data_IF_645739860288
#
_entry.id   IF_645739860288
#
_cell.length_a   1.000
_cell.length_b   1.000
_cell.length_c   1.000
_cell.angle_alpha   90.00
_cell.angle_beta   90.00
_cell.angle_gamma   90.00
#
_symmetry.space_group_name_H-M   'P 1'
#
loop_
_entity.id
_entity.type
_entity.pdbx_description
1 polymer ?
#
# COMPACT_ATOMS: atom_id res chain seq x y z
N UNK A 1 -6.33 9.73 -14.58
CA UNK A 1 -7.64 9.65 -13.46
C UNK A 1 -6.73 7.51 -13.48
N UNK A 2 -8.22 7.03 -12.33
CA UNK A 2 -8.00 5.68 -11.89
C UNK A 2 -8.10 5.04 -13.24
N UNK A 3 -9.26 5.37 -13.62
CA UNK A 3 -9.80 4.84 -14.90
C UNK A 3 -9.16 4.84 -16.13
N UNK A 4 -8.29 5.67 -16.51
CA UNK A 4 -7.22 5.29 -17.72
C UNK A 4 -6.23 4.57 -17.74
N UNK A 5 -5.65 4.47 -16.30
CA UNK A 5 -4.43 3.77 -15.89
C UNK A 5 -4.82 2.36 -15.75
N UNK A 6 -6.09 1.98 -15.23
CA UNK A 6 -6.87 0.09 -15.19
C UNK A 6 -6.89 -0.05 -16.71
N UNK A 7 -7.63 0.92 -17.88
CA UNK A 7 -7.26 0.31 -18.89
C UNK A 7 -5.73 0.36 -19.57
N UNK A 8 -5.27 1.05 -19.44
CA UNK A 8 -4.13 1.18 -20.47
C UNK A 8 -2.98 -0.16 -19.38
N UNK A 9 -2.93 -0.73 -18.41
CA UNK A 9 -2.48 -1.46 -17.67
C UNK A 9 -2.95 -2.96 -18.30
N UNK A 10 -4.52 -2.92 -18.45
CA UNK A 10 -4.97 -4.41 -18.74
C UNK A 10 -4.92 -4.57 -20.52
N UNK A 11 -4.76 -3.22 -21.25
CA UNK A 11 -3.76 -3.19 -22.81
C UNK A 11 -2.29 -3.96 -23.02
N UNK A 12 -1.75 -3.56 -21.58
CA UNK A 12 -0.57 -3.79 -21.58
C UNK A 12 -0.18 -5.04 -20.96
N UNK A 13 -0.58 -5.35 -20.00
CA UNK A 13 -0.29 -6.77 -19.21
C UNK A 13 -0.11 -8.30 -19.85
N UNK A 14 1.05 -8.88 -19.99
CA UNK A 14 1.49 -9.60 -20.74
C UNK A 14 0.74 -11.18 -20.30
N UNK A 15 0.45 -11.97 -20.89
CA UNK A 15 -0.25 -13.32 -20.90
C UNK A 15 0.70 -14.01 -19.47
N UNK A 16 -0.28 -14.32 -18.82
CA UNK A 16 0.33 -14.56 -17.23
C UNK A 16 0.29 -13.57 -15.77
N UNK A 17 -0.31 -12.33 -16.18
CA UNK A 17 -0.33 -11.01 -15.40
C UNK A 17 -1.97 -10.97 -15.09
N UNK A 18 -2.59 -11.81 -15.11
CA UNK A 18 -3.94 -12.38 -15.00
C UNK A 18 -4.80 -11.73 -13.63
N UNK A 19 -3.34 -12.27 -12.72
CA UNK A 19 -3.82 -12.21 -10.76
C UNK A 19 -3.18 -10.35 -10.50
N UNK A 20 -2.45 -10.09 -11.47
CA UNK A 20 -1.96 -8.84 -10.68
C UNK A 20 -3.29 -7.37 -11.74
N UNK A 21 -3.53 -8.01 -12.77
CA UNK A 21 -5.49 -7.08 -13.16
C UNK A 21 -6.41 -7.36 -12.07
N UNK A 22 -6.53 -8.60 -11.73
CA UNK A 22 -7.17 -8.75 -10.60
C UNK A 22 -7.36 -7.91 -9.46
N UNK A 23 -6.47 -8.10 -9.29
CA UNK A 23 -5.71 -7.14 -7.48
C UNK A 23 -5.73 -5.98 -8.13
N UNK A 24 -5.17 -4.95 -9.14
CA UNK A 24 -5.81 -3.36 -9.19
C UNK A 24 -6.90 -3.37 -9.67
N UNK A 25 -8.31 -4.54 -10.06
CA UNK A 25 -9.28 -4.03 -10.48
C UNK A 25 -9.99 -4.15 -9.26
N UNK A 26 -9.95 -4.70 -8.23
CA UNK A 26 -10.56 -5.02 -6.71
C UNK A 26 -9.31 -3.97 -6.07
N UNK A 27 -8.32 -3.04 -6.38
CA UNK A 27 -8.02 -1.53 -4.99
C UNK A 27 -8.84 -0.65 -6.10
N UNK A 28 -9.02 -0.46 -7.58
CA UNK A 28 -9.73 0.25 -8.15
C UNK A 28 -11.13 0.83 -7.86
N UNK A 29 -11.93 -0.90 -8.02
CA UNK A 29 -13.06 -1.05 -8.46
C UNK A 29 -14.03 -1.38 -7.15
N UNK A 30 -13.29 -2.33 -6.71
CA UNK A 30 -13.86 -3.40 -5.59
C UNK A 30 -14.21 -2.66 -4.45
N UNK A 31 -12.61 -1.82 -4.09
CA UNK A 31 -12.37 -1.77 -2.93
C UNK A 31 -12.55 -2.78 -1.46
N UNK A 32 -12.15 -3.70 -2.13
CA UNK A 32 -11.86 -5.41 -1.14
C UNK A 32 -10.35 -4.35 -0.67
N UNK A 33 -11.02 -4.03 0.89
CA UNK A 33 -9.99 -3.76 1.64
C UNK A 33 -9.23 -4.65 2.11
N UNK A 34 -8.12 -5.58 1.47
CA UNK A 34 -7.87 -5.92 2.44
C UNK A 34 -7.20 -5.42 3.79
N UNK A 35 -7.45 -5.78 5.23
CA UNK A 35 -7.04 -5.76 6.23
C UNK A 35 -5.74 -6.29 6.08
N UNK A 36 -4.67 -5.28 7.10
CA UNK A 36 -3.47 -5.02 7.66
C UNK A 36 -3.76 -6.26 9.39
N UNK A 37 -3.43 -7.72 9.01
CA UNK A 37 -3.45 -8.03 10.39
C UNK A 37 -2.52 -8.54 11.00
N UNK A 38 -1.24 -8.42 10.79
CA UNK A 38 -0.01 -8.45 11.13
C UNK A 38 1.05 -7.53 10.77
N UNK A 39 1.92 -6.75 11.24
CA UNK A 39 3.03 -5.88 11.01
C UNK A 39 4.10 -6.01 11.43
N UNK A 40 5.24 -6.48 11.45
CA UNK A 40 6.45 -6.24 11.67
C UNK A 40 7.66 -5.61 11.48
N UNK A 41 8.76 -4.46 12.35
CA UNK A 41 9.50 -3.92 11.46
C UNK A 41 11.13 -4.39 12.44
N UNK A 42 11.81 -5.27 10.86
CA UNK A 42 13.00 -5.41 11.86
C UNK A 42 13.88 -4.80 11.28
N UNK A 43 14.91 -4.63 11.79
CA UNK A 43 16.22 -3.71 11.45
C UNK A 43 17.14 -4.85 10.38
N UNK A 44 17.37 -4.61 9.57
CA UNK A 44 18.53 -5.24 8.53
C UNK A 44 19.52 -5.90 8.89
N UNK A 45 20.21 -5.10 10.21
CA UNK A 45 21.01 -6.37 10.92
C UNK A 45 20.78 -7.32 11.46
N UNK A 46 19.38 -7.59 11.84
CA UNK A 46 18.94 -8.59 12.80
C UNK A 46 17.82 -9.15 12.18
N UNK A 47 17.59 -9.17 10.52
CA UNK A 47 16.89 -10.20 9.66
C UNK A 47 16.79 -11.31 10.26
N UNK A 48 18.41 -12.27 10.35
CA UNK A 48 18.53 -13.04 10.17
C UNK A 48 19.07 -14.03 12.17
N UNK A 49 18.84 -12.77 12.90
CA UNK A 49 19.15 -13.25 14.23
C UNK A 49 17.42 -13.01 15.33
N UNK A 50 16.18 -12.69 14.74
CA UNK A 50 15.53 -12.61 15.41
C UNK A 50 14.06 -13.36 14.36
N UNK A 51 13.69 -14.22 15.68
CA UNK A 51 12.82 -15.04 15.20
C UNK A 51 11.69 -14.45 14.57
N UNK A 52 11.10 -14.53 13.32
CA UNK A 52 9.69 -13.30 12.93
C UNK A 52 8.88 -14.74 12.99
N UNK A 53 7.73 -14.32 13.39
CA UNK A 53 5.94 -15.03 13.55
C UNK A 53 5.55 -14.44 11.77
N UNK A 54 5.82 -13.98 11.33
CA UNK A 54 5.49 -14.23 9.61
C UNK A 54 5.14 -15.18 9.13
N UNK A 55 5.66 -16.17 9.19
CA UNK A 55 5.90 -17.60 8.73
C UNK A 55 4.62 -18.56 9.55
N UNK A 56 4.85 -18.13 10.74
CA UNK A 56 3.96 -18.86 11.96
C UNK A 56 2.41 -18.09 11.54
N UNK A 57 2.29 -17.17 11.22
CA UNK A 57 0.91 -16.38 10.90
C UNK A 57 0.42 -16.65 9.77
N UNK A 58 1.43 -16.44 8.66
CA UNK A 58 0.98 -16.85 7.37
C UNK A 58 0.09 -18.49 7.28
N UNK A 59 1.03 -19.72 7.84
CA UNK A 59 0.52 -20.56 7.83
C UNK A 59 -0.75 -20.89 8.76
N UNK A 60 -0.95 -20.40 9.88
CA UNK A 60 -2.17 -20.23 10.74
C UNK A 60 -2.95 -19.68 9.84
N UNK A 61 -2.98 -18.51 8.88
CA UNK A 61 -4.01 -18.32 7.94
C UNK A 61 -4.47 -19.44 6.61
N UNK A 62 -3.21 -19.76 6.33
CA UNK A 62 -3.69 -20.81 5.19
C UNK A 62 -4.32 -22.10 5.49
N UNK A 63 -4.27 -22.76 6.89
CA UNK A 63 -4.85 -23.60 7.43
C UNK A 63 -6.04 -23.67 7.88
N UNK A 64 -6.37 -22.11 8.22
CA UNK A 64 -7.81 -21.44 7.88
C UNK A 64 -8.90 -21.50 6.52
N UNK A 65 -8.09 -21.62 5.44
CA UNK A 65 -8.20 -20.99 4.24
C UNK A 65 -8.62 -19.91 3.85
N UNK A 66 -7.60 -18.92 4.97
CA UNK A 66 -8.27 -17.35 4.66
C UNK A 66 -6.88 -17.10 3.90
N UNK A 67 -7.47 -16.33 2.56
CA UNK A 67 -6.56 -15.70 1.34
C UNK A 67 -5.88 -14.38 2.25
N UNK A 68 -4.19 -14.79 2.18
CA UNK A 68 -3.34 -14.06 2.83
C UNK A 68 -2.44 -13.37 1.78
N UNK A 69 -1.49 -12.15 1.82
CA UNK A 69 -0.41 -11.93 1.15
C UNK A 69 0.22 -11.04 1.97
N UNK A 70 1.60 -11.83 1.80
CA UNK A 70 2.68 -10.94 2.45
C UNK A 70 3.05 -9.52 1.68
N UNK A 71 2.99 -8.34 1.96
CA UNK A 71 4.31 -7.52 1.18
C UNK A 71 5.64 -7.11 2.15
N UNK A 72 6.54 -7.18 1.73
CA UNK A 72 7.75 -6.85 2.43
C UNK A 72 8.57 -5.85 1.62
N UNK A 73 8.23 -4.72 2.79
CA UNK A 73 9.08 -3.19 1.79
C UNK A 73 10.63 -3.42 1.50
N UNK A 74 10.92 -4.86 1.23
CA UNK A 74 12.31 -4.79 0.55
C UNK A 74 12.41 -4.05 -0.57
N UNK A 75 11.61 -3.54 -1.33
CA UNK A 75 11.82 -2.84 -2.71
C UNK A 75 12.11 -1.36 -2.19
N UNK A 76 12.93 -0.84 -3.76
CA UNK A 76 13.01 0.97 -3.24
C UNK A 76 12.46 1.82 -2.84
N UNK A 77 11.13 1.66 -2.56
CA UNK A 77 10.19 2.99 -2.12
C UNK A 77 10.05 3.11 -0.94
N UNK A 78 10.48 2.12 -0.65
CA UNK A 78 10.18 1.90 1.03
C UNK A 78 11.84 1.47 2.06
N UNK A 79 12.96 1.21 1.60
CA UNK A 79 14.03 1.23 2.45
C UNK A 79 14.14 2.87 2.40
N UNK A 80 14.19 3.31 3.48
CA UNK A 80 14.69 4.31 4.38
C UNK A 80 16.20 4.82 4.51
N UNK A 81 17.40 5.05 3.84
CA UNK A 81 18.72 5.54 4.45
C UNK A 81 18.53 6.84 4.90
N UNK A 82 19.06 7.18 6.13
CA UNK A 82 19.53 7.80 6.92
C UNK A 82 20.29 9.40 5.95
N UNK A 83 20.41 10.41 6.48
CA UNK A 83 21.13 11.70 5.68
C UNK A 83 22.67 10.79 6.37
N UNK A 84 23.37 10.39 5.56
CA UNK A 84 25.27 10.29 5.40
C UNK A 84 25.48 11.65 5.39
N UNK A 85 26.92 11.12 4.75
CA UNK A 85 27.91 12.29 4.72
C UNK A 85 27.85 12.92 3.44
N UNK A 86 27.15 11.89 2.36
CA UNK A 86 27.13 12.28 1.06
C UNK A 86 25.83 13.74 1.19
N UNK A 87 26.34 14.40 -0.07
CA UNK A 87 25.60 15.74 -0.62
C UNK A 87 24.13 15.10 -1.11
N UNK A 88 23.94 14.05 -1.20
CA UNK A 88 22.87 13.53 -2.46
C UNK A 88 22.09 12.44 -1.06
N UNK A 89 20.74 12.61 -1.40
CA UNK A 89 19.73 11.96 -0.71
C UNK A 89 19.75 10.34 -1.88
N UNK A 90 19.80 9.24 -0.98
CA UNK A 90 19.38 8.00 -1.77
C UNK A 90 17.96 7.62 -1.57
N UNK A 91 16.96 8.30 -0.65
CA UNK A 91 15.64 7.97 -0.58
C UNK A 91 14.74 8.37 -1.61
N UNK A 92 14.02 7.35 -2.37
CA UNK A 92 13.26 7.97 -3.62
C UNK A 92 12.30 8.70 -3.49
N UNK A 93 11.59 8.56 -1.74
CA UNK A 93 10.15 9.92 -1.75
C UNK A 93 10.90 10.94 -1.13
N UNK A 94 10.08 12.07 -1.91
CA UNK A 94 10.50 13.20 -1.32
C UNK A 94 8.94 13.85 -0.78
N UNK A 95 9.12 14.90 -0.01
CA UNK A 95 7.95 15.83 0.61
C UNK A 95 8.00 16.96 -0.31
N UNK A 96 6.49 17.58 -0.45
CA UNK A 96 6.05 18.26 -0.83
C UNK A 96 6.14 19.59 0.50
N UNK A 97 7.04 20.50 0.69
CA UNK A 97 7.26 21.26 1.72
C UNK A 97 6.34 22.83 0.90
N UNK A 98 5.51 24.06 1.52
CA UNK A 98 5.00 25.24 1.32
C UNK A 98 5.98 25.97 2.43
N UNK A 99 6.50 26.74 1.83
CA UNK A 99 7.12 28.33 2.35
C UNK A 99 5.94 29.01 3.14
N UNK A 100 6.75 29.96 3.67
CA UNK A 100 5.83 30.78 4.17
C UNK A 100 5.23 32.20 3.65
N UNK A 101 5.38 31.86 2.21
CA UNK A 101 4.64 32.56 0.85
C UNK A 101 3.97 31.63 -0.19
N UNK A 102 3.65 30.26 0.45
CA UNK A 102 3.05 29.50 -0.17
C UNK A 102 3.60 28.82 -1.03
N UNK A 103 4.72 29.01 -1.51
CA UNK A 103 5.73 28.30 -3.00
C UNK A 103 6.07 27.19 -2.63
N UNK A 104 5.86 25.83 -3.41
CA UNK A 104 6.26 24.68 -3.20
C UNK A 104 7.80 23.75 -3.57
N UNK A 105 8.10 23.52 -2.44
CA UNK A 105 9.38 22.72 -2.85
C UNK A 105 9.18 21.32 -2.54
N UNK A 106 10.02 20.46 -2.95
CA UNK A 106 10.16 19.11 -2.99
C UNK A 106 11.83 18.99 -2.13
N UNK A 107 11.42 18.23 -1.01
CA UNK A 107 12.51 18.08 0.13
C UNK A 107 12.74 16.49 0.24
N UNK A 108 14.25 16.16 0.42
CA UNK A 108 13.99 14.75 0.96
C UNK A 108 13.43 14.59 1.83
N UNK A 109 12.77 13.11 1.95
CA UNK A 109 11.78 12.59 3.42
C UNK A 109 12.62 12.69 4.53
N UNK A 110 14.22 12.33 4.52
CA UNK A 110 14.74 12.07 5.51
C UNK A 110 15.37 13.71 6.59
N UNK A 111 14.94 14.69 5.82
CA UNK A 111 14.79 16.27 6.54
C UNK A 111 14.01 16.14 7.23
N UNK A 112 12.75 15.53 6.85
CA UNK A 112 11.53 15.56 8.05
C UNK A 112 10.86 14.62 8.96
N UNK A 113 11.72 13.53 8.45
CA UNK A 113 11.26 12.14 9.13
C UNK A 113 12.48 12.11 10.36
N UNK A 114 12.05 12.27 11.48
CA UNK A 114 13.21 11.23 12.38
C UNK A 114 13.50 10.28 12.29
N UNK A 115 12.33 9.47 12.28
CA UNK A 115 12.20 7.90 11.76
C UNK A 115 13.66 7.59 11.07
N UNK A 116 13.11 8.28 10.07
CA UNK A 116 14.34 7.63 8.85
C UNK A 116 15.84 8.27 8.97
N UNK A 117 15.89 8.99 9.79
CA UNK A 117 17.63 9.68 10.51
C UNK A 117 18.45 9.04 11.52
N UNK A 118 17.26 7.70 11.52
CA UNK A 118 18.16 7.02 12.65
C UNK A 118 19.50 6.60 11.73
N UNK A 119 20.57 6.33 12.27
CA UNK A 119 21.65 6.01 11.14
C UNK A 119 21.60 4.56 11.58
N UNK A 120 20.97 3.84 12.83
CA UNK A 120 21.47 2.70 13.47
C UNK A 120 20.52 1.44 12.66
N UNK A 121 19.20 1.84 12.10
CA UNK A 121 18.18 1.70 11.84
C UNK A 121 17.74 1.62 10.41
N UNK A 122 18.16 0.90 9.53
CA UNK A 122 17.57 0.01 8.21
C UNK A 122 16.44 -0.10 8.89
N UNK A 123 15.29 -0.23 8.64
CA UNK A 123 14.52 -1.40 8.93
C UNK A 123 13.53 -2.05 7.41
N UNK A 124 13.36 -2.86 7.34
CA UNK A 124 12.21 -4.22 7.36
C UNK A 124 11.17 -3.72 7.65
N UNK A 125 10.05 -3.66 7.08
CA UNK A 125 8.65 -3.66 6.93
C UNK A 125 8.00 -4.94 6.57
N UNK A 126 7.70 -5.74 7.37
CA UNK A 126 6.58 -6.74 6.80
C UNK A 126 5.49 -6.62 7.06
N UNK A 127 4.32 -6.67 5.91
CA UNK A 127 2.66 -6.59 6.28
C UNK A 127 1.82 -7.82 6.09
N UNK A 128 1.21 -8.43 7.15
CA UNK A 128 0.24 -9.35 6.38
C UNK A 128 -1.12 -8.79 6.17
N UNK A 129 -1.77 -9.38 4.73
CA UNK A 129 -2.94 -8.62 4.74
C UNK A 129 -3.62 -9.86 4.15
N UNK A 130 -5.11 -9.60 4.87
CA UNK A 130 -6.23 -10.90 4.09
C UNK A 130 -7.00 -10.18 3.66
N UNK A 131 -7.84 -10.98 2.53
CA UNK A 131 -9.23 -10.62 2.25
C UNK A 131 -10.37 -10.64 3.45
N UNK A 132 -10.93 -9.55 3.08
CA UNK A 132 -12.41 -9.73 3.67
C UNK A 132 -12.99 -10.91 3.80
N UNK A 133 -13.33 -11.52 4.82
CA UNK A 133 -14.20 -12.69 5.00
C UNK A 133 -15.77 -12.99 4.45
N UNK A 134 -15.92 -11.76 4.41
CA UNK A 134 -17.45 -11.05 4.04
C UNK A 134 -17.71 -11.59 2.37
N UNK A 135 -16.47 -11.09 2.04
CA UNK A 135 -16.38 -10.78 0.33
C UNK A 135 -16.19 -12.43 0.02
N UNK A 136 -15.62 -13.33 0.11
CA UNK A 136 -15.90 -14.87 0.30
C UNK A 136 -17.20 -15.52 0.39
N UNK A 137 -17.86 -14.75 1.09
CA UNK A 137 -19.57 -15.19 1.47
C UNK A 137 -20.48 -14.12 0.30
N UNK A 138 -20.27 -13.14 0.10
CA UNK A 138 -21.25 -12.55 -0.82
C UNK A 138 -20.62 -11.51 -1.76
N UNK A 139 -20.09 -12.24 -2.99
CA UNK A 139 -19.02 -11.31 -3.81
C UNK A 139 -19.86 -9.69 -4.43
N UNK A 140 -19.25 -8.60 -3.63
CA UNK A 140 -19.33 -7.47 -4.33
C UNK A 140 -19.41 -7.73 -6.38
N UNK A 141 -20.50 -7.31 -6.88
CA UNK A 141 -20.69 -7.22 -8.38
C UNK A 141 -19.86 -5.72 -8.49
N UNK A 142 -18.64 -5.45 -9.50
CA UNK A 142 -17.87 -4.51 -9.75
C UNK A 142 -18.94 -3.38 -10.42
N UNK A 143 -19.69 -4.10 -11.19
CA UNK A 143 -20.89 -2.87 -12.16
C UNK A 143 -21.41 -2.16 -11.07
N UNK A 144 -22.24 -2.70 -10.56
CA UNK A 144 -23.39 -2.41 -9.17
C UNK A 144 -22.27 -1.38 -8.26
N UNK A 145 -21.19 -1.69 -7.81
CA UNK A 145 -20.48 -0.38 -7.30
C UNK A 145 -20.38 1.00 -8.35
N UNK A 146 -19.54 0.70 -9.29
CA UNK A 146 -19.41 1.72 -10.68
C UNK A 146 -20.75 2.54 -10.75
N UNK A 147 -21.82 1.89 -11.24
CA UNK A 147 -23.21 2.90 -11.26
C UNK A 147 -23.30 3.43 -9.48
N UNK A 148 -23.14 2.81 -8.24
CA UNK A 148 -23.36 3.78 -7.09
C UNK A 148 -22.64 4.62 -7.06
N UNK A 149 -21.27 4.33 -7.41
CA UNK A 149 -20.36 5.58 -7.71
C UNK A 149 -20.80 6.80 -8.31
N UNK A 150 -21.10 6.14 -9.58
CA UNK A 150 -21.33 7.38 -10.53
C UNK A 150 -22.84 8.01 -10.59
N UNK A 151 -23.78 7.51 -9.34
CA UNK A 151 -24.94 7.50 -9.18
C UNK A 151 -24.74 9.24 -8.41
N UNK A 152 -23.67 8.67 -6.90
CA UNK A 152 -23.93 9.15 -5.99
C UNK A 152 -22.38 10.77 -6.32
N UNK A 153 -21.72 10.26 -7.24
CA UNK A 153 -21.07 11.61 -7.80
C UNK A 153 -21.69 12.79 -8.42
N UNK A 154 -23.01 11.82 -9.57
CA UNK A 154 -23.49 12.87 -10.63
C UNK A 154 -24.33 13.63 -9.76
N UNK A 155 -24.78 12.74 -8.70
CA UNK A 155 -26.26 14.08 -7.74
C UNK A 155 -26.21 13.76 -6.42
N UNK A 156 -24.97 14.86 -6.06
CA UNK A 156 -25.35 14.88 -4.09
C UNK A 156 -26.19 14.87 -3.94
N UNK A 157 -26.63 14.28 -2.61
CA UNK A 157 -28.36 13.73 -2.13
C UNK A 157 -27.81 15.11 -1.41
N UNK A 158 -28.71 15.99 -1.50
CA UNK A 158 -29.02 16.93 -0.48
C UNK A 158 -29.38 16.77 0.54
N UNK A 159 -28.92 17.09 1.47
CA UNK A 159 -28.85 16.67 2.96
C UNK A 159 -29.49 17.24 3.41
N UNK A 160 -31.31 16.47 3.69
CA UNK A 160 -32.45 16.17 4.07
C UNK A 160 -31.91 16.45 5.91
N UNK A 161 -32.38 17.97 5.60
CA UNK A 161 -32.20 18.40 7.48
C UNK A 161 -33.02 17.95 8.49
N UNK A 162 -32.53 17.22 9.36
CA UNK A 162 -33.17 16.92 10.57
C UNK A 162 -32.81 17.84 11.83
#
# INVERSE_FOLDING_TARGET
>A
DDSSFYSYAQKHAASGRERGLELLADLLFGRRLWKRVYEESVPVDQLKSQPSLCPATLNFLRAQSIPSEMIESSTSLTRFSPRGRERRSRNTLKVVVKDVHGLRFLEPIEVHSRLVNRLDEEIVIRRIFVAREDDLRNPIDPKLVQQRVSSEVVSPRAESEV
#
